data_IF_638053755304
#
_entry.id   IF_638053755304
#
_cell.length_a   1.000
_cell.length_b   1.000
_cell.length_c   1.000
_cell.angle_alpha   90.00
_cell.angle_beta   90.00
_cell.angle_gamma   90.00
#
_symmetry.space_group_name_H-M   'P 1'
#
loop_
_entity.id
_entity.type
_entity.pdbx_description
1 polymer ?
#
# COMPACT_ATOMS: atom_id res chain seq x y z
N UNK A 1 -33.26 19.61 4.89
CA UNK A 1 -32.10 19.50 4.57
C UNK A 1 -30.73 18.39 5.06
N UNK A 2 -30.84 16.98 4.79
CA UNK A 2 -29.72 16.20 5.35
C UNK A 2 -28.64 16.91 5.32
N UNK A 3 -27.97 16.55 6.09
CA UNK A 3 -26.31 17.03 5.92
C UNK A 3 -25.32 16.03 5.29
N UNK A 4 -24.68 16.77 4.33
CA UNK A 4 -24.03 16.01 3.41
C UNK A 4 -22.91 15.39 3.96
N UNK A 5 -23.02 13.96 3.89
CA UNK A 5 -22.07 13.13 5.60
C UNK A 5 -20.78 12.86 4.90
N UNK A 6 -19.49 13.54 4.64
CA UNK A 6 -18.51 13.96 4.19
C UNK A 6 -17.60 12.60 4.56
N UNK A 7 -16.65 12.17 3.88
CA UNK A 7 -15.84 11.17 4.57
C UNK A 7 -15.78 10.97 5.99
N UNK A 8 -15.89 9.84 6.59
CA UNK A 8 -16.47 9.88 8.06
C UNK A 8 -15.16 9.87 8.79
N UNK A 9 -14.26 10.77 9.71
CA UNK A 9 -13.10 11.25 10.14
C UNK A 9 -12.86 10.05 10.91
N UNK A 10 -11.82 9.16 9.88
CA UNK A 10 -11.19 8.46 10.22
C UNK A 10 -10.01 8.57 11.00
N UNK A 11 -9.44 8.36 12.28
CA UNK A 11 -7.95 8.87 13.20
C UNK A 11 -6.67 8.65 12.29
N UNK A 12 -6.82 7.61 11.49
CA UNK A 12 -5.51 7.66 10.35
C UNK A 12 -5.93 7.57 9.20
N UNK A 13 -6.08 8.57 8.66
CA UNK A 13 -6.02 8.19 6.88
C UNK A 13 -4.92 8.04 6.05
N UNK A 14 -5.37 7.00 5.33
CA UNK A 14 -4.28 6.64 3.99
C UNK A 14 -4.49 8.05 3.47
N UNK A 15 -3.38 9.01 3.50
CA UNK A 15 -3.71 10.34 2.87
C UNK A 15 -2.26 10.64 1.65
N UNK A 16 -1.07 10.12 2.56
CA UNK A 16 0.01 10.04 1.43
C UNK A 16 0.05 9.26 0.50
N UNK A 17 0.01 9.95 -0.91
CA UNK A 17 0.50 8.99 -2.17
C UNK A 17 1.56 9.09 -2.77
N UNK A 18 2.02 7.86 -3.23
CA UNK A 18 3.57 7.67 -3.12
C UNK A 18 3.89 7.39 -5.14
N UNK A 19 4.64 7.88 -5.96
CA UNK A 19 4.71 7.55 -7.13
C UNK A 19 6.24 6.73 -7.35
N UNK A 20 6.27 5.84 -7.69
CA UNK A 20 7.47 4.76 -7.86
C UNK A 20 7.50 4.24 -9.15
N UNK A 21 8.74 4.36 -9.60
CA UNK A 21 8.88 4.04 -10.90
C UNK A 21 10.17 2.52 -10.48
N UNK A 22 9.01 1.42 -11.13
CA UNK A 22 9.36 -0.21 -11.22
C UNK A 22 10.31 -0.39 -12.69
N UNK A 23 11.42 -1.18 -12.30
CA UNK A 23 11.84 -1.99 -13.27
C UNK A 23 10.57 -3.06 -13.97
N UNK A 24 10.40 -3.35 -15.14
CA UNK A 24 9.60 -4.29 -15.49
C UNK A 24 9.89 -5.71 -14.95
N UNK A 25 11.19 -6.04 -14.41
CA UNK A 25 11.13 -7.32 -13.82
C UNK A 25 10.11 -7.31 -12.27
N UNK A 26 10.86 -6.27 -11.45
CA UNK A 26 10.51 -6.19 -10.11
C UNK A 26 8.71 -5.90 -10.33
N UNK A 27 7.90 -5.44 -10.94
CA UNK A 27 6.51 -5.34 -11.44
C UNK A 27 6.23 -6.64 -11.47
N UNK A 28 6.87 -7.40 -12.25
CA UNK A 28 6.76 -8.96 -12.61
C UNK A 28 6.56 -9.15 -11.31
N UNK A 29 7.33 -9.55 -10.76
CA UNK A 29 7.75 -10.08 -9.38
C UNK A 29 7.05 -9.59 -8.25
N UNK A 30 6.46 -8.31 -8.05
CA UNK A 30 5.62 -7.57 -7.08
C UNK A 30 4.02 -8.28 -7.23
N UNK A 31 3.75 -7.88 -9.19
CA UNK A 31 2.65 -8.93 -9.39
C UNK A 31 2.29 -10.18 -9.03
N UNK A 32 3.46 -10.95 -9.45
CA UNK A 32 3.11 -12.42 -9.15
C UNK A 32 3.09 -12.66 -7.25
N UNK A 33 3.36 -12.29 -6.80
CA UNK A 33 3.66 -12.45 -5.22
C UNK A 33 2.25 -11.52 -4.51
N UNK A 34 1.81 -10.21 -5.06
CA UNK A 34 0.66 -9.75 -4.94
C UNK A 34 -1.19 -11.23 -5.55
N UNK A 35 -0.53 -11.41 -6.16
CA UNK A 35 -1.67 -12.44 -6.98
C UNK A 35 -1.69 -13.70 -5.89
N UNK A 36 -0.70 -14.54 -5.70
CA UNK A 36 -0.06 -15.48 -4.86
C UNK A 36 -0.82 -15.80 -3.35
N UNK A 37 -0.80 -14.18 -2.97
CA UNK A 37 -1.56 -14.23 -1.39
C UNK A 37 -2.30 -12.69 -1.32
N UNK A 38 -3.13 -13.11 -2.27
CA UNK A 38 -4.64 -12.48 -2.67
C UNK A 38 -4.62 -10.93 -1.94
N UNK A 39 -3.22 -9.79 -2.46
CA UNK A 39 -2.94 -8.51 -1.59
C UNK A 39 -2.91 -7.60 -2.43
N UNK A 40 -2.74 -6.32 -2.18
CA UNK A 40 -3.00 -5.09 -2.72
C UNK A 40 -1.70 -5.13 -3.13
N UNK A 41 -1.11 -4.47 -4.44
CA UNK A 41 -0.10 -3.70 -4.56
C UNK A 41 0.54 -2.96 -3.75
N UNK A 42 -0.31 -1.64 -3.30
CA UNK A 42 -0.37 -0.91 -1.89
C UNK A 42 -0.01 -1.50 -0.37
N UNK A 43 -0.59 -3.23 -0.54
CA UNK A 43 -0.29 -3.33 0.98
C UNK A 43 0.74 -4.39 0.75
N UNK A 44 1.09 -5.22 -0.41
CA UNK A 44 2.87 -5.41 -0.46
C UNK A 44 3.93 -4.76 -0.49
N UNK A 45 3.52 -3.53 -0.95
CA UNK A 45 4.63 -2.15 -0.40
C UNK A 45 4.35 -1.85 0.70
N UNK A 46 3.64 -1.94 1.48
CA UNK A 46 3.66 -1.10 3.30
C UNK A 46 4.52 -2.22 4.20
N UNK A 47 3.89 -3.74 3.70
CA UNK A 47 4.73 -4.69 4.32
C UNK A 47 6.42 -4.31 3.98
N UNK A 48 6.34 -4.40 3.06
CA UNK A 48 8.18 -4.50 2.45
C UNK A 48 8.46 -3.07 3.41
N UNK A 49 8.03 -2.25 3.31
CA UNK A 49 8.65 -1.23 3.99
C UNK A 49 8.37 -1.62 5.49
N UNK A 50 7.90 -2.26 6.21
CA UNK A 50 7.56 -2.74 7.61
C UNK A 50 8.61 -3.63 7.73
N UNK A 51 8.81 -4.81 6.17
CA UNK A 51 10.12 -5.55 6.87
C UNK A 51 11.10 -4.93 6.72
N UNK A 52 11.86 -3.75 6.06
CA UNK A 52 12.85 -3.01 6.03
C UNK A 52 13.46 -2.28 7.46
N UNK A 53 12.17 -2.02 7.73
CA UNK A 53 11.88 -0.86 9.50
C UNK A 53 12.47 -1.97 10.40
N UNK A 54 11.76 -3.61 10.47
CA UNK A 54 12.26 -4.48 11.26
C UNK A 54 13.07 -5.43 11.17
N UNK A 55 14.04 -5.22 10.27
CA UNK A 55 15.36 -6.08 9.76
C UNK A 55 16.39 -4.55 9.87
N UNK A 56 16.35 -3.60 10.17
CA UNK A 56 17.31 -2.33 10.89
C UNK A 56 17.37 -2.82 12.43
N UNK A 57 17.07 -4.11 13.21
CA UNK A 57 17.25 -4.26 14.35
C UNK A 57 18.31 -4.94 14.80
#
# INVERSE_FOLDING_TARGET
MSPRTGRPKAENPKCVNYSIRLDVGTEQRLRAYCQEHNITRGEAIRQGIELLLGEEK
#
